data_IF_560080167351
#
_entry.id   IF_560080167351
#
_cell.length_a   1.000
_cell.length_b   1.000
_cell.length_c   1.000
_cell.angle_alpha   90.00
_cell.angle_beta   90.00
_cell.angle_gamma   90.00
#
_symmetry.space_group_name_H-M   'P 1'
#
loop_
_entity.id
_entity.type
_entity.pdbx_description
1 polymer ?
#
# COMPACT_ATOMS: atom_id res chain seq x y z
N UNK A 1 -26.71 -20.79 1.10
CA UNK A 1 -25.43 -20.17 1.45
C UNK A 1 -25.58 -21.24 2.26
N UNK A 2 -24.29 -22.39 2.63
CA UNK A 2 -24.23 -23.44 2.97
C UNK A 2 -24.46 -23.63 4.50
N UNK A 3 -24.92 -24.47 4.88
CA UNK A 3 -25.47 -24.41 6.26
C UNK A 3 -24.51 -25.15 7.07
N UNK A 4 -23.64 -25.65 6.49
CA UNK A 4 -22.61 -26.64 7.84
C UNK A 4 -21.61 -25.93 8.56
N UNK A 5 -20.43 -25.99 8.82
CA UNK A 5 -19.26 -25.43 9.43
C UNK A 5 -18.25 -24.85 8.57
N UNK A 6 -17.62 -24.03 8.56
CA UNK A 6 -17.00 -23.77 7.37
C UNK A 6 -15.61 -23.28 8.37
N UNK A 7 -14.02 -23.40 7.26
CA UNK A 7 -12.98 -22.61 8.26
C UNK A 7 -12.74 -21.49 8.72
N UNK A 8 -12.45 -21.10 9.41
CA UNK A 8 -12.44 -19.46 9.91
C UNK A 8 -11.67 -18.46 8.85
N UNK A 9 -10.72 -18.88 8.45
CA UNK A 9 -10.08 -18.28 7.01
C UNK A 9 -11.21 -17.93 6.02
N UNK A 10 -11.85 -19.03 5.64
CA UNK A 10 -13.16 -19.06 4.73
C UNK A 10 -14.44 -18.29 5.32
N UNK A 11 -14.52 -18.55 6.16
CA UNK A 11 -15.78 -17.57 6.90
C UNK A 11 -15.58 -16.34 7.06
N UNK A 12 -13.99 -15.64 7.64
CA UNK A 12 -14.03 -14.37 7.39
C UNK A 12 -14.23 -14.15 6.08
N UNK A 13 -13.80 -14.60 4.98
CA UNK A 13 -14.24 -14.20 3.85
C UNK A 13 -16.02 -13.96 3.55
N UNK A 14 -16.39 -15.17 3.54
CA UNK A 14 -18.20 -15.08 3.67
C UNK A 14 -18.38 -14.21 3.57
N UNK A 15 -18.19 -13.61 5.15
CA UNK A 15 -18.92 -12.47 5.88
C UNK A 15 -18.51 -11.28 5.78
N UNK A 16 -17.63 -11.22 4.42
CA UNK A 16 -16.69 -9.80 4.04
C UNK A 16 -15.60 -9.18 5.28
N UNK A 17 -15.23 -9.72 6.51
CA UNK A 17 -14.61 -9.32 7.20
C UNK A 17 -13.35 -8.98 6.71
N UNK A 18 -12.90 -10.32 5.96
CA UNK A 18 -11.78 -10.18 4.91
C UNK A 18 -11.42 -9.99 3.07
N UNK A 19 -10.90 -9.51 2.67
CA UNK A 19 -11.01 -9.43 1.03
C UNK A 19 -10.18 -10.40 0.64
N UNK A 20 -8.88 -11.20 1.12
CA UNK A 20 -8.75 -12.04 0.69
C UNK A 20 -8.29 -13.15 1.94
N UNK A 21 -7.64 -14.21 1.18
CA UNK A 21 -7.10 -15.66 2.01
C UNK A 21 -6.21 -15.17 3.06
N UNK A 22 -5.26 -14.30 2.59
CA UNK A 22 -4.09 -13.90 3.63
C UNK A 22 -4.63 -12.91 4.59
N UNK A 23 -5.02 -11.97 4.02
CA UNK A 23 -6.22 -11.12 5.15
C UNK A 23 -6.41 -11.81 6.04
N UNK A 24 -7.50 -12.70 5.72
CA UNK A 24 -7.91 -13.19 6.58
C UNK A 24 -7.20 -14.46 7.92
N UNK A 25 -5.75 -15.17 7.34
CA UNK A 25 -5.18 -15.31 8.00
C UNK A 25 -4.43 -14.17 8.74
N UNK A 26 -4.18 -13.37 8.72
CA UNK A 26 -3.51 -12.88 9.31
C UNK A 26 -4.20 -12.06 10.63
N UNK A 27 -5.58 -11.78 10.19
CA UNK A 27 -7.04 -11.28 11.06
C UNK A 27 -6.83 -12.48 12.77
N UNK A 28 -6.83 -13.95 11.87
CA UNK A 28 -6.95 -14.94 12.62
C UNK A 28 -5.13 -14.78 13.72
N UNK A 29 -4.05 -14.89 13.41
CA UNK A 29 -2.74 -14.46 14.28
C UNK A 29 -3.28 -13.10 15.02
N UNK A 30 -3.97 -12.33 14.17
CA UNK A 30 -3.75 -10.96 15.18
C UNK A 30 -5.13 -11.19 16.51
N UNK A 31 -6.04 -11.79 16.64
CA UNK A 31 -6.66 -12.27 17.40
C UNK A 31 -8.10 -11.85 16.94
N UNK A 32 -8.83 -13.39 16.74
CA UNK A 32 -9.94 -13.58 16.33
C UNK A 32 -10.64 -14.35 17.42
N UNK A 33 -11.85 -13.99 17.85
CA UNK A 33 -12.93 -15.10 19.20
C UNK A 33 -14.37 -14.87 17.74
N UNK A 34 -14.92 -16.54 18.57
CA UNK A 34 -16.21 -16.83 18.00
C UNK A 34 -17.41 -17.31 19.34
N UNK A 35 -18.35 -17.16 19.01
CA UNK A 35 -18.92 -17.33 20.01
C UNK A 35 -20.70 -17.80 19.44
N UNK A 36 -21.30 -18.86 20.00
CA UNK A 36 -23.23 -19.42 19.24
C UNK A 36 -23.73 -18.97 20.19
N UNK A 37 -24.82 -18.33 20.12
CA UNK A 37 -25.64 -17.15 20.72
C UNK A 37 -25.13 -16.51 21.94
N UNK A 38 -25.47 -17.00 23.34
CA UNK A 38 -25.18 -16.34 24.68
C UNK A 38 -23.75 -16.88 25.27
N UNK A 39 -23.61 -17.98 24.66
CA UNK A 39 -22.10 -18.63 24.87
C UNK A 39 -21.09 -17.61 24.83
N UNK A 40 -20.27 -18.63 25.30
CA UNK A 40 -18.47 -17.81 25.70
C UNK A 40 -18.21 -18.08 24.55
N UNK A 41 -17.06 -16.33 24.60
CA UNK A 41 -16.43 -15.96 23.48
C UNK A 41 -15.20 -17.19 23.24
N UNK A 42 -14.75 -17.89 22.37
CA UNK A 42 -14.19 -18.91 22.17
C UNK A 42 -13.10 -18.24 20.62
N UNK A 43 -11.77 -18.61 21.44
CA UNK A 43 -10.60 -18.13 20.97
C UNK A 43 -10.33 -18.93 19.09
N UNK A 44 -10.09 -18.30 17.87
CA UNK A 44 -9.54 -19.14 16.79
C UNK A 44 -8.25 -19.61 16.78
N UNK A 45 -7.87 -20.53 17.61
CA UNK A 45 -6.13 -21.13 17.58
C UNK A 45 -5.43 -21.05 15.53
N UNK A 46 -5.70 -21.38 15.18
CA UNK A 46 -5.65 -21.66 13.95
C UNK A 46 -6.40 -21.55 12.12
N UNK A 47 -5.67 -20.78 11.28
CA UNK A 47 -6.89 -20.77 9.70
C UNK A 47 -7.75 -21.68 9.59
N UNK A 48 -7.33 -23.18 9.99
CA UNK A 48 -8.39 -24.33 9.56
C UNK A 48 -9.40 -24.19 10.75
N UNK A 49 -9.99 -23.56 11.88
CA UNK A 49 -10.48 -24.18 12.75
C UNK A 49 -12.36 -24.02 12.23
N UNK A 50 -12.91 -25.00 12.65
CA UNK A 50 -14.54 -24.94 11.89
C UNK A 50 -15.05 -24.03 12.73
N UNK A 51 -15.71 -22.81 12.10
CA UNK A 51 -16.73 -22.23 12.72
C UNK A 51 -18.22 -22.77 12.14
N UNK A 52 -19.00 -22.60 13.38
CA UNK A 52 -20.53 -22.65 12.97
C UNK A 52 -20.67 -21.79 12.48
N UNK A 53 -21.67 -21.75 11.18
CA UNK A 53 -22.52 -20.94 10.03
C UNK A 53 -23.23 -19.97 10.67
N UNK A 54 -23.85 -20.22 12.17
CA UNK A 54 -24.70 -18.85 12.94
C UNK A 54 -23.47 -18.21 13.84
N UNK A 55 -22.54 -18.68 13.51
CA UNK A 55 -21.12 -18.11 14.82
C UNK A 55 -21.28 -16.18 14.86
N UNK A 56 -21.34 -15.87 15.71
CA UNK A 56 -21.08 -14.40 15.70
C UNK A 56 -19.41 -14.39 15.96
N UNK A 57 -18.73 -13.42 15.37
CA UNK A 57 -17.36 -13.01 14.98
C UNK A 57 -16.91 -12.24 16.05
N UNK A 58 -15.56 -11.90 16.53
CA UNK A 58 -15.26 -10.68 16.99
C UNK A 58 -14.16 -10.60 16.82
N UNK A 59 -13.18 -9.79 15.86
CA UNK A 59 -11.88 -9.19 16.15
C UNK A 59 -11.24 -8.12 16.78
N UNK A 60 -9.97 -8.99 17.97
CA UNK A 60 -9.55 -8.61 19.27
C UNK A 60 -8.80 -7.20 18.16
N UNK A 61 -7.92 -7.72 16.93
CA UNK A 61 -7.20 -6.29 16.75
C UNK A 61 -7.65 -6.09 15.42
N UNK A 62 -8.16 -4.68 14.94
CA UNK A 62 -9.10 -4.67 13.82
C UNK A 62 -7.79 -3.67 12.75
N UNK A 63 -6.91 -3.33 13.29
CA UNK A 63 -5.87 -2.89 12.41
C UNK A 63 -5.93 -3.60 10.86
N UNK A 64 -5.40 -4.46 10.96
CA UNK A 64 -5.66 -5.68 9.81
C UNK A 64 -6.85 -5.51 8.94
N UNK A 65 -7.92 -5.36 9.10
CA UNK A 65 -9.53 -4.86 8.57
C UNK A 65 -9.67 -3.44 8.37
N UNK A 66 -8.76 -2.50 8.76
CA UNK A 66 -9.01 -1.13 8.48
C UNK A 66 -9.08 -1.03 7.21
N UNK A 67 -8.01 -1.13 6.28
CA UNK A 67 -7.96 -1.33 4.64
C UNK A 67 -8.24 -2.58 4.18
N UNK A 68 -8.34 -2.25 2.54
CA UNK A 68 -8.30 -3.28 1.80
C UNK A 68 -7.45 -3.98 1.60
N UNK A 69 -5.97 -3.68 1.96
CA UNK A 69 -4.81 -4.15 2.44
C UNK A 69 -3.46 -3.81 3.22
N UNK A 70 -2.99 -4.92 3.33
CA UNK A 70 -1.80 -3.81 4.63
C UNK A 70 -0.91 -3.02 3.63
N UNK A 71 -1.03 -2.45 2.91
CA UNK A 71 -0.72 -1.26 2.22
C UNK A 71 -1.30 -0.24 3.03
N UNK A 72 -2.33 -0.31 3.27
CA UNK A 72 -3.13 0.75 4.25
C UNK A 72 -2.53 1.14 5.47
N UNK A 73 -2.10 0.42 6.41
CA UNK A 73 -1.27 0.24 7.12
C UNK A 73 0.00 0.52 7.12
N UNK A 74 0.83 0.43 5.59
CA UNK A 74 1.95 1.19 5.62
C UNK A 74 2.02 2.64 5.58
N UNK A 75 1.01 3.07 4.44
CA UNK A 75 1.08 4.71 3.97
C UNK A 75 0.01 5.46 5.54
N UNK A 76 -0.47 4.73 6.55
CA UNK A 76 -0.76 5.39 7.65
C UNK A 76 -0.12 5.88 8.38
N UNK A 77 1.12 4.76 8.76
CA UNK A 77 2.42 5.06 9.22
C UNK A 77 3.44 5.81 9.00
N UNK A 78 3.47 5.89 7.23
CA UNK A 78 4.12 7.04 7.04
C UNK A 78 3.77 8.52 7.00
N UNK A 79 2.26 8.91 7.05
CA UNK A 79 1.72 9.77 6.73
C UNK A 79 1.46 10.36 8.38
N UNK A 80 1.41 9.44 9.50
CA UNK A 80 1.78 9.40 10.86
C UNK A 80 3.35 10.10 11.17
N UNK A 81 4.24 9.35 10.76
CA UNK A 81 5.33 10.22 10.53
C UNK A 81 5.88 11.36 10.17
N UNK A 82 5.44 11.57 8.89
CA UNK A 82 5.58 12.64 7.82
C UNK A 82 4.81 13.76 8.66
N UNK A 83 3.89 13.54 9.22
CA UNK A 83 2.92 14.66 9.75
C UNK A 83 2.18 15.11 8.34
N UNK A 84 2.19 14.57 7.29
CA UNK A 84 1.33 14.57 6.28
C UNK A 84 -0.11 14.83 5.90
N UNK A 85 -0.51 15.46 6.01
CA UNK A 85 -2.15 15.90 5.87
C UNK A 85 -3.07 16.39 4.49
N UNK A 86 -3.31 14.86 3.79
CA UNK A 86 -3.73 14.68 2.39
C UNK A 86 -5.42 15.53 2.56
N UNK A 87 -5.94 15.23 3.60
CA UNK A 87 -7.12 16.10 3.66
C UNK A 87 -7.46 17.38 1.97
N UNK A 88 -9.02 17.27 1.75
CA UNK A 88 -8.92 17.71 0.12
C UNK A 88 -7.92 17.60 -0.95
N UNK A 89 -6.88 16.71 -0.56
CA UNK A 89 -5.60 16.83 -1.43
C UNK A 89 -6.42 15.74 -2.73
N UNK A 90 -5.88 16.31 -4.03
CA UNK A 90 -5.89 15.14 -5.38
C UNK A 90 -4.43 14.71 -5.35
N UNK A 91 -4.70 13.11 -4.89
CA UNK A 91 -3.38 12.17 -4.60
C UNK A 91 -3.13 11.18 -5.96
N UNK A 92 -2.28 10.90 -6.57
CA UNK A 92 -1.79 9.68 -7.21
C UNK A 92 -1.28 8.86 -6.26
N UNK A 93 -1.66 7.51 -6.68
CA UNK A 93 -0.82 6.23 -5.94
C UNK A 93 -0.27 5.50 -7.19
N UNK A 94 0.86 5.50 -7.17
CA UNK A 94 1.41 4.39 -8.29
C UNK A 94 1.76 3.18 -7.83
N UNK A 95 1.51 2.13 -8.83
CA UNK A 95 1.43 1.08 -8.11
C UNK A 95 0.06 0.52 -7.24
N UNK A 96 -1.39 0.91 -7.34
CA UNK A 96 -2.56 0.74 -6.95
C UNK A 96 -2.46 -0.27 -6.33
N UNK A 97 -2.00 -1.40 -7.17
CA UNK A 97 -2.79 -3.41 -7.15
C UNK A 97 -4.09 -3.43 -6.39
N UNK A 98 -4.43 -3.87 -4.97
CA UNK A 98 -5.87 -4.10 -4.68
C UNK A 98 -5.99 -2.52 -4.05
N UNK A 99 -5.56 -1.61 -3.79
CA UNK A 99 -6.30 -0.11 -3.45
C UNK A 99 -5.48 0.36 -2.01
N UNK A 100 -5.23 -0.43 -1.36
CA UNK A 100 -4.40 0.04 -0.08
C UNK A 100 -3.92 1.65 0.12
N UNK A 101 -2.91 1.45 -0.57
CA UNK A 101 -2.61 3.16 -0.02
C UNK A 101 -3.75 4.08 -0.46
N UNK A 102 -4.60 3.65 -1.91
CA UNK A 102 -6.03 4.73 -2.48
C UNK A 102 -6.77 4.77 -1.08
N UNK A 103 -7.11 3.12 -0.92
CA UNK A 103 -8.03 3.37 0.62
C UNK A 103 -7.30 4.23 2.14
N UNK A 104 -6.08 4.03 2.44
CA UNK A 104 -5.99 5.27 3.03
C UNK A 104 -6.00 6.42 2.70
N UNK A 105 -5.70 7.07 1.98
CA UNK A 105 -5.70 8.15 1.20
C UNK A 105 -7.05 8.37 1.38
N UNK A 106 -8.36 7.96 1.00
CA UNK A 106 -9.65 8.20 1.22
C UNK A 106 -10.08 8.35 2.35
N UNK A 107 -9.67 7.79 3.35
CA UNK A 107 -10.22 7.63 5.19
C UNK A 107 -9.23 8.74 5.68
N UNK A 108 -8.35 9.37 5.11
CA UNK A 108 -7.65 10.38 5.22
C UNK A 108 -8.09 11.88 4.79
N UNK A 109 -9.25 11.48 3.75
CA UNK A 109 -9.88 12.95 3.87
C UNK A 109 -9.15 13.31 2.15
N UNK A 110 -8.46 12.54 1.49
CA UNK A 110 -8.15 12.62 0.08
C UNK A 110 -9.63 12.99 -1.06
N UNK A 111 -9.59 14.13 -1.60
CA UNK A 111 -10.34 14.70 -2.58
C UNK A 111 -10.59 13.66 -3.72
N UNK A 112 -9.89 13.19 -3.68
CA UNK A 112 -9.71 12.26 -5.18
C UNK A 112 -8.09 11.85 -5.67
N UNK A 113 -7.97 9.86 -5.59
CA UNK A 113 -7.40 9.44 -6.10
C UNK A 113 -7.25 9.02 -7.21
N UNK A 114 -6.12 9.22 -8.16
CA UNK A 114 -5.75 8.60 -9.28
C UNK A 114 -4.83 7.25 -8.65
N UNK A 115 -5.48 6.08 -9.52
CA UNK A 115 -3.92 5.02 -9.38
C UNK A 115 -3.70 3.85 -10.99
N UNK A 116 -2.63 4.42 -10.50
CA UNK A 116 -2.11 3.85 -11.96
C UNK A 116 -0.95 2.08 -11.69
N UNK A 117 -1.89 1.35 -12.18
CA UNK A 117 -1.32 0.06 -12.03
C UNK A 117 -1.02 -1.22 -13.27
N UNK A 118 0.12 -1.59 -13.78
CA UNK A 118 0.46 -2.25 -14.73
C UNK A 118 -0.64 -4.02 -15.07
N UNK A 119 -1.19 -4.55 -13.59
CA UNK A 119 -1.53 -4.96 -13.74
C UNK A 119 -3.22 -4.54 -13.99
N UNK A 120 -4.21 -5.83 -13.81
CA UNK A 120 -6.12 -5.76 -14.74
C UNK A 120 -6.38 -6.28 -13.43
N UNK A 121 -7.44 -5.72 -13.29
CA UNK A 121 -8.91 -6.37 -12.32
C UNK A 121 -8.14 -6.55 -10.94
N UNK A 122 -7.10 -6.06 -10.26
CA UNK A 122 -6.89 -6.59 -8.72
C UNK A 122 -7.65 -5.23 -7.70
N UNK A 123 -7.68 -4.30 -8.22
CA UNK A 123 -8.58 -3.04 -7.62
C UNK A 123 -10.00 -3.55 -6.64
N UNK A 124 -9.60 -3.84 -5.58
CA UNK A 124 -11.24 -4.10 -4.64
C UNK A 124 -11.80 -3.68 -5.19
N UNK A 125 -13.17 -4.00 -5.06
CA UNK A 125 -14.86 -4.08 -5.46
C UNK A 125 -15.34 -2.77 -4.88
N UNK A 126 -15.07 -2.50 -3.19
CA UNK A 126 -15.28 -1.05 -2.78
C UNK A 126 -14.70 -0.10 -3.50
N UNK A 127 -13.34 -0.13 -3.65
CA UNK A 127 -13.15 1.09 -4.23
C UNK A 127 -13.04 1.41 -6.03
N UNK A 128 -13.39 0.27 -6.49
CA UNK A 128 -13.93 0.27 -7.94
C UNK A 128 -15.60 1.03 -8.13
N UNK A 129 -15.92 1.26 -7.21
CA UNK A 129 -17.59 2.10 -7.06
C UNK A 129 -17.21 3.26 -6.31
N UNK A 130 -15.82 3.43 -5.63
CA UNK A 130 -15.95 5.10 -5.15
C UNK A 130 -16.09 6.35 -6.03
N UNK A 131 -16.78 7.05 -5.99
CA UNK A 131 -16.76 8.11 -7.23
C UNK A 131 -15.22 8.96 -6.96
N UNK A 132 -14.30 9.19 -6.05
CA UNK A 132 -13.38 9.68 -5.91
C UNK A 132 -12.45 9.12 -6.53
N UNK A 133 -12.46 7.39 -7.01
CA UNK A 133 -11.04 6.95 -7.35
C UNK A 133 -10.98 6.71 -9.05
N UNK A 134 -10.12 7.07 -9.62
CA UNK A 134 -10.06 7.02 -11.24
C UNK A 134 -8.91 5.60 -10.85
N UNK A 135 -9.63 4.49 -11.48
CA UNK A 135 -8.74 3.55 -11.64
C UNK A 135 -7.58 3.24 -13.03
N UNK A 136 -6.37 3.25 -13.54
CA UNK A 136 -5.81 3.72 -14.66
C UNK A 136 -4.77 1.76 -14.42
N UNK A 137 -5.63 1.29 -15.42
CA UNK A 137 -5.15 -0.26 -15.41
C UNK A 137 -4.55 -0.45 -16.51
N UNK A 138 -3.52 -1.42 -16.85
CA UNK A 138 -2.72 -1.46 -17.87
C UNK A 138 -1.60 -0.22 -18.25
N UNK A 139 -1.42 0.58 -17.53
CA UNK A 139 -0.74 1.68 -17.53
C UNK A 139 1.07 1.14 -16.63
N UNK A 140 1.78 1.66 -17.83
CA UNK A 140 3.69 1.39 -17.26
C UNK A 140 3.57 3.12 -16.90
N UNK A 141 3.87 3.21 -15.67
CA UNK A 141 4.36 4.25 -14.92
C UNK A 141 5.24 5.02 -15.38
N UNK A 142 6.47 3.90 -15.71
CA UNK A 142 7.65 4.60 -16.77
C UNK A 142 7.26 5.52 -18.18
N UNK A 143 6.37 5.19 -18.80
CA UNK A 143 5.97 5.84 -19.96
C UNK A 143 4.95 7.01 -20.00
N UNK A 144 4.62 7.53 -18.92
CA UNK A 144 3.95 8.47 -18.75
C UNK A 144 4.74 9.12 -19.22
N UNK A 145 3.31 10.66 -20.28
CA UNK A 145 3.73 12.05 -20.18
C UNK A 145 3.38 13.19 -19.68
N UNK A 146 4.06 14.20 -19.21
CA UNK A 146 3.67 14.88 -18.30
C UNK A 146 1.82 15.32 -18.37
N UNK A 147 1.74 15.67 -19.87
CA UNK A 147 -0.15 15.38 -19.95
C UNK A 147 -1.18 14.32 -20.63
N UNK A 148 -0.51 13.17 -20.03
CA UNK A 148 -0.92 11.63 -20.25
C UNK A 148 -2.49 11.90 -20.65
N UNK A 149 -3.00 11.61 -21.55
CA UNK A 149 -4.84 12.20 -21.80
C UNK A 149 -5.53 11.23 -21.27
N UNK A 150 -5.21 9.59 -20.66
CA UNK A 150 -5.39 8.70 -19.40
C UNK A 150 -5.38 9.58 -18.28
N UNK A 151 -4.42 10.29 -18.03
CA UNK A 151 -4.93 11.11 -16.85
C UNK A 151 -6.22 11.91 -16.66
N UNK A 152 -7.28 11.97 -15.82
CA UNK A 152 -8.18 13.33 -15.67
C UNK A 152 -7.24 14.26 -15.19
N UNK A 153 -7.47 15.57 -15.88
CA UNK A 153 -6.69 17.08 -15.59
C UNK A 153 -5.77 16.50 -15.43
N UNK A 154 -4.36 16.51 -16.21
CA UNK A 154 -3.43 15.93 -15.75
C UNK A 154 -2.18 17.30 -15.32
N UNK A 155 -3.03 18.55 -16.29
CA UNK A 155 -2.65 19.93 -15.99
C UNK A 155 -2.50 20.03 -14.89
N UNK A 156 -3.46 20.27 -14.01
CA UNK A 156 -3.71 20.74 -12.71
C UNK A 156 -2.67 20.11 -11.68
N UNK A 157 -2.23 18.99 -12.00
CA UNK A 157 -1.03 17.72 -11.56
C UNK A 157 -1.87 17.65 -9.86
N UNK A 158 -0.68 16.80 -9.06
CA UNK A 158 -1.33 16.04 -7.74
C UNK A 158 -0.65 16.95 -6.83
N UNK A 159 -1.23 17.39 -5.70
CA UNK A 159 -0.74 17.78 -4.19
C UNK A 159 -0.09 16.84 -3.79
N UNK A 160 0.07 15.34 -3.90
CA UNK A 160 0.78 14.22 -3.50
C UNK A 160 0.90 13.30 -4.00
N UNK A 161 2.27 12.38 -4.63
CA UNK A 161 2.48 11.55 -5.01
C UNK A 161 2.97 10.20 -3.83
N UNK A 162 2.10 9.02 -3.97
CA UNK A 162 2.48 7.84 -3.59
C UNK A 162 2.28 6.83 -3.73
N UNK A 163 3.63 5.29 -3.21
CA UNK A 163 4.04 4.74 -4.20
C UNK A 163 4.18 3.46 -3.64
N UNK A 164 4.07 2.33 -3.84
CA UNK A 164 4.45 0.78 -3.55
C UNK A 164 4.91 -0.30 -4.86
N UNK A 165 6.00 0.14 -4.89
CA UNK A 165 6.27 -0.42 -6.34
C UNK A 165 7.17 -1.44 -6.18
N UNK A 166 6.75 -2.83 -6.92
CA UNK A 166 7.26 -4.27 -7.07
C UNK A 166 7.82 -4.46 -7.99
N UNK A 167 9.42 -4.82 -7.93
CA UNK A 167 9.80 -5.81 -9.01
C UNK A 167 10.45 -4.77 -9.94
N UNK A 168 11.22 -3.30 -9.80
CA UNK A 168 11.63 -2.91 -10.46
C UNK A 168 12.21 -1.14 -9.70
N UNK A 169 13.26 -0.88 -10.10
CA UNK A 169 13.76 0.39 -9.31
C UNK A 169 13.25 1.58 -9.34
N UNK A 170 12.87 2.44 -8.71
CA UNK A 170 11.82 3.07 -8.49
C UNK A 170 12.59 4.51 -9.59
N UNK A 171 14.08 4.20 -9.76
CA UNK A 171 14.90 5.43 -10.58
C UNK A 171 14.58 5.68 -12.19
N UNK A 172 14.09 4.41 -12.44
CA UNK A 172 13.37 4.28 -13.79
C UNK A 172 11.93 4.44 -14.01
N UNK A 173 11.41 4.99 -12.94
CA UNK A 173 9.55 5.08 -12.96
C UNK A 173 9.65 6.80 -12.49
N UNK A 174 10.18 7.24 -11.41
CA UNK A 174 10.69 8.59 -10.99
C UNK A 174 10.79 9.94 -12.29
N UNK A 175 11.26 9.67 -13.04
CA UNK A 175 11.21 10.71 -14.53
C UNK A 175 10.26 11.57 -14.82
N UNK A 176 9.20 10.13 -15.64
CA UNK A 176 7.86 9.85 -15.98
C UNK A 176 6.92 10.75 -14.82
N UNK A 177 7.28 10.58 -13.84
CA UNK A 177 5.85 10.77 -12.99
C UNK A 177 6.08 11.85 -11.68
N UNK A 178 7.10 12.42 -11.70
CA UNK A 178 7.74 13.76 -10.76
C UNK A 178 6.90 14.74 -11.84
N UNK A 179 7.14 14.91 -13.01
CA UNK A 179 7.05 16.13 -13.69
C UNK A 179 5.02 16.16 -13.19
N UNK A 180 4.32 15.18 -12.99
CA UNK A 180 3.21 15.24 -12.77
C UNK A 180 2.67 16.07 -11.01
N UNK A 181 3.63 15.94 -10.17
CA UNK A 181 3.93 16.13 -8.88
C UNK A 181 3.44 18.26 -9.09
N UNK A 182 3.08 19.06 -8.31
CA UNK A 182 2.84 20.36 -8.42
C UNK A 182 3.71 21.15 -7.80
N UNK A 183 4.16 21.85 -7.67
CA UNK A 183 5.24 22.47 -6.97
C UNK A 183 4.33 22.83 -5.74
N UNK A 184 5.67 22.43 -4.87
CA UNK A 184 5.57 22.34 -3.51
C UNK A 184 4.54 21.07 -2.94
N UNK A 185 4.29 20.32 -4.05
CA UNK A 185 3.74 18.66 -3.82
C UNK A 185 4.47 17.90 -2.70
N UNK A 186 3.95 16.55 -2.46
CA UNK A 186 4.43 15.70 -1.52
C UNK A 186 4.49 14.68 -2.15
N UNK A 187 5.80 13.82 -1.73
CA UNK A 187 6.03 12.78 -2.44
C UNK A 187 6.00 11.79 -1.59
N UNK A 188 5.23 10.35 -1.44
CA UNK A 188 5.58 9.55 -0.22
C UNK A 188 5.89 8.26 -0.77
N UNK A 189 7.16 7.78 -1.04
CA UNK A 189 7.54 6.42 -1.55
C UNK A 189 7.98 5.16 -0.67
N UNK A 190 7.28 4.33 -0.85
CA UNK A 190 8.01 2.93 -0.25
C UNK A 190 9.03 2.18 -1.04
N UNK A 191 10.11 2.26 -0.27
CA UNK A 191 11.45 2.11 -0.74
C UNK A 191 11.67 0.45 -0.67
N UNK A 192 11.65 -0.22 -1.37
CA UNK A 192 12.24 -1.66 -1.48
C UNK A 192 13.61 -2.32 -1.90
N UNK A 193 14.42 -2.12 -0.99
CA UNK A 193 15.84 -2.35 -1.36
C UNK A 193 16.39 -3.96 -1.83
N UNK A 194 15.53 -4.76 -1.89
CA UNK A 194 15.46 -6.24 -3.08
C UNK A 194 15.46 -5.58 -4.30
N UNK A 195 14.63 -4.62 -4.92
CA UNK A 195 14.02 -3.85 -6.12
C UNK A 195 15.43 -2.57 -6.78
N UNK A 196 16.56 -2.37 -5.54
CA UNK A 196 17.12 -0.95 -5.70
C UNK A 196 18.67 -1.86 -6.17
N UNK A 197 18.64 -2.78 -5.39
CA UNK A 197 20.26 -3.80 -5.10
C UNK A 197 20.47 -4.45 -6.41
N UNK A 198 21.74 -5.04 -6.70
CA UNK A 198 21.99 -5.67 -7.63
C UNK A 198 21.58 -7.29 -7.32
N UNK A 199 21.41 -8.36 -8.34
CA UNK A 199 21.18 -9.64 -8.05
C UNK A 199 22.26 -10.30 -6.83
N UNK A 200 23.07 -9.62 -6.76
CA UNK A 200 24.44 -10.68 -5.67
C UNK A 200 24.65 -9.96 -4.40
N UNK A 201 23.62 -8.78 -4.16
CA UNK A 201 23.37 -8.45 -3.21
C UNK A 201 22.12 -9.14 -1.94
N UNK A 202 21.67 -9.91 -3.35
CA UNK A 202 20.17 -10.40 -2.95
C UNK A 202 20.48 -11.99 -2.51
N UNK A 203 19.89 -12.29 -1.88
CA UNK A 203 19.83 -13.98 -1.12
C UNK A 203 18.92 -15.12 -0.94
N UNK A 204 18.61 -15.98 -1.17
CA UNK A 204 17.59 -16.97 -0.96
C UNK A 204 16.41 -16.19 -0.48
N UNK A 205 15.21 -16.62 -1.23
CA UNK A 205 13.81 -15.99 -1.01
C UNK A 205 13.85 -14.45 -1.49
N UNK A 206 14.76 -14.17 -1.91
CA UNK A 206 14.69 -12.43 -2.76
C UNK A 206 15.18 -11.35 -1.05
N UNK A 207 15.93 -12.24 -0.45
CA UNK A 207 16.41 -11.27 0.96
C UNK A 207 17.55 -10.28 1.17
N UNK A 208 17.56 -9.51 1.67
CA UNK A 208 18.68 -8.78 1.68
C UNK A 208 19.73 -9.10 2.14
N UNK A 209 21.06 -9.67 1.72
CA UNK A 209 21.95 -10.30 2.59
C UNK A 209 22.61 -9.40 3.29
N UNK A 210 23.44 -8.24 3.32
CA UNK A 210 23.84 -7.56 4.46
C UNK A 210 22.74 -6.11 4.99
N UNK A 211 23.34 -6.17 5.73
CA UNK A 211 22.68 -4.79 6.73
C UNK A 211 23.27 -3.45 5.81
N UNK A 212 24.66 -3.24 5.39
CA UNK A 212 25.19 -2.50 4.75
C UNK A 212 25.08 -1.60 3.39
N UNK A 213 23.75 -3.06 2.68
CA UNK A 213 23.25 -2.54 1.44
C UNK A 213 22.20 -1.50 1.79
N UNK A 214 21.74 -1.54 2.93
CA UNK A 214 20.70 -0.68 3.06
C UNK A 214 21.22 0.66 2.99
N UNK A 215 22.49 1.13 4.20
CA UNK A 215 22.70 2.58 3.38
C UNK A 215 23.16 2.83 2.30
N UNK A 216 23.43 1.87 1.11
CA UNK A 216 24.10 1.93 -0.38
C UNK A 216 22.19 2.37 -0.71
N UNK A 217 21.78 1.60 -0.41
CA UNK A 217 20.35 2.31 -1.59
C UNK A 217 19.23 3.52 -0.74
N UNK A 218 19.75 3.74 0.59
CA UNK A 218 19.49 5.54 0.66
C UNK A 218 20.13 6.07 0.41
N UNK A 219 21.34 6.24 0.32
CA UNK A 219 22.40 6.92 -0.61
C UNK A 219 22.09 7.38 -1.87
N UNK A 220 21.84 6.33 -2.42
CA UNK A 220 21.59 6.13 -4.09
C UNK A 220 19.90 6.83 -4.21
N UNK A 221 19.22 6.63 -3.54
CA UNK A 221 17.49 7.21 -3.54
C UNK A 221 18.14 8.57 -3.43
N UNK A 222 18.63 9.15 -2.21
CA UNK A 222 19.27 10.33 -1.84
C UNK A 222 19.17 11.13 -3.56
N UNK A 223 20.38 10.60 -3.96
CA UNK A 223 21.22 11.13 -4.96
C UNK A 223 20.68 11.26 -6.27
N UNK A 224 19.19 10.33 -6.63
CA UNK A 224 18.83 10.01 -7.74
C UNK A 224 17.32 11.33 -7.38
N UNK A 225 16.93 11.52 -6.67
CA UNK A 225 16.25 12.33 -6.32
C UNK A 225 16.68 14.10 -6.14
N UNK A 226 17.87 13.95 -5.51
CA UNK A 226 18.48 15.53 -5.72
C UNK A 226 19.04 15.98 -7.44
N UNK A 227 19.38 14.66 -8.04
CA UNK A 227 19.26 14.69 -9.69
C UNK A 227 18.00 15.53 -10.05
N UNK A 228 16.97 15.03 -9.82
CA UNK A 228 15.78 15.46 -10.23
C UNK A 228 14.99 16.38 -9.22
N UNK A 229 16.07 17.91 -8.93
CA UNK A 229 15.70 18.66 -7.87
C UNK A 229 14.27 18.26 -7.21
N UNK A 230 14.52 17.64 -6.40
CA UNK A 230 13.69 17.09 -5.52
C UNK A 230 14.47 17.16 -4.30
N UNK A 231 13.98 17.99 -2.67
CA UNK A 231 14.16 17.98 -1.74
C UNK A 231 13.94 16.90 -0.56
N UNK A 232 14.62 16.19 -0.42
CA UNK A 232 14.68 14.87 0.51
C UNK A 232 14.22 15.14 1.84
N UNK A 233 13.49 15.35 2.48
CA UNK A 233 12.83 15.84 3.93
C UNK A 233 13.25 14.73 4.69
N UNK A 234 13.19 13.40 4.09
CA UNK A 234 13.05 11.45 5.26
C UNK A 234 13.33 10.84 4.55
N UNK A 235 13.92 10.12 5.19
CA UNK A 235 14.15 8.64 4.74
C UNK A 235 14.23 7.56 6.23
N UNK A 236 12.91 6.84 6.12
CA UNK A 236 13.24 5.84 7.38
C UNK A 236 12.24 4.90 7.07
N UNK A 237 12.26 3.69 8.21
CA UNK A 237 11.95 2.42 7.99
C UNK A 237 10.30 2.16 8.11
N UNK A 238 9.73 1.39 7.41
CA UNK A 238 8.28 1.02 7.28
C UNK A 238 7.61 0.96 8.83
N UNK A 239 7.40 0.80 9.55
CA UNK A 239 6.07 0.11 10.79
C UNK A 239 6.10 -0.95 10.45
N UNK A 240 5.84 -1.40 9.04
CA UNK A 240 5.10 -2.46 8.45
C UNK A 240 6.06 -3.34 7.60
N UNK A 241 6.68 -4.42 7.84
CA UNK A 241 7.19 -5.65 7.04
C UNK A 241 6.94 -5.42 5.71
N UNK A 242 7.93 -6.12 4.76
CA UNK A 242 7.21 -6.53 3.71
C UNK A 242 6.79 -7.68 3.49
N UNK A 243 5.69 -8.59 2.61
CA UNK A 243 5.42 -9.30 2.79
C UNK A 243 6.24 -11.03 2.44
N UNK A 244 7.57 -10.33 2.04
CA UNK A 244 8.62 -11.81 2.18
C UNK A 244 9.72 -11.18 3.02
N UNK A 245 9.16 -10.36 3.92
CA UNK A 245 10.13 -10.15 5.12
C UNK A 245 11.35 -9.66 5.17
N UNK A 246 11.48 -8.89 3.61
CA UNK A 246 12.54 -7.24 3.99
C UNK A 246 11.92 -6.53 4.74
N UNK A 247 12.76 -5.74 4.86
CA UNK A 247 12.64 -4.28 5.35
C UNK A 247 12.57 -3.23 4.13
N UNK A 248 11.68 -2.78 4.35
CA UNK A 248 11.12 -1.73 3.91
C UNK A 248 11.06 -0.34 4.05
N UNK A 249 11.74 1.06 3.30
CA UNK A 249 11.73 2.56 3.60
C UNK A 249 11.03 3.56 2.72
N UNK A 250 10.46 4.21 3.89
CA UNK A 250 9.87 5.65 3.43
C UNK A 250 10.80 6.67 2.69
N UNK A 251 10.44 7.46 1.63
CA UNK A 251 11.48 8.31 1.01
C UNK A 251 10.32 9.69 1.12
N UNK A 252 10.33 10.71 1.44
CA UNK A 252 9.70 11.47 1.54
C UNK A 252 10.18 12.99 0.95
N UNK A 253 9.83 13.43 0.25
CA UNK A 253 10.38 14.51 -0.63
C UNK A 253 9.50 15.57 -1.41
N UNK A 254 9.87 16.47 -1.62
CA UNK A 254 9.37 17.46 -2.40
C UNK A 254 9.57 18.07 -3.42
N UNK A 255 9.24 18.79 -4.17
CA UNK A 255 9.71 19.95 -5.64
C UNK A 255 10.08 20.78 -5.04
N UNK A 256 11.48 21.41 -5.13
CA UNK A 256 11.75 22.38 -4.49
C UNK A 256 11.03 23.55 -5.67
N UNK A 257 10.61 24.66 -4.49
CA UNK A 257 9.76 26.16 -5.11
C UNK A 257 10.83 26.17 -6.33
N UNK A 258 10.48 27.24 -7.26
CA UNK A 258 10.84 27.87 -8.62
C UNK A 258 11.65 28.70 -8.10
#
# INVERSE_FOLDING_TARGET
MGTGPMRADQWLLAHGLASSRSQAQRLIAAGVQWRVGPGAWQQVAKNGDMLPAQAQVKLLDTAEARYVSRGGLKLEGALRHSGVNVGGWRCLDVGQSTGGFTDCLLQHGAAQVVGLDVGYGQLHPRLREESRVVCLERVNARELAPQDARIPDADLGFDAIVADLSFISQTLVWPAVLPLLRPAGVLLSLVKPQFELQPEDIGKGGLVKEAASYARVQARMREAFASWQMDVQGYWESVVTGGDGNREFWIQASRKPA
#
